data_IF_123858722858
#
_entry.id   IF_123858722858
#
_cell.length_a   1.000
_cell.length_b   1.000
_cell.length_c   1.000
_cell.angle_alpha   90.00
_cell.angle_beta   90.00
_cell.angle_gamma   90.00
#
_symmetry.space_group_name_H-M   'P 1'
#
loop_
_entity.id
_entity.type
_entity.pdbx_description
1 polymer ?
#
# COMPACT_ATOMS: atom_id res chain seq x y z
N UNK A 1 -1.05 6.22 33.53
CA UNK A 1 -2.52 5.25 32.72
C UNK A 1 -1.74 3.88 32.52
N UNK A 2 -2.71 2.91 32.67
CA UNK A 2 -2.38 1.39 32.72
C UNK A 2 -2.34 1.32 31.42
N UNK A 3 -1.29 0.72 30.27
CA UNK A 3 -0.93 0.28 29.23
C UNK A 3 -1.84 -1.12 28.98
N UNK A 4 -2.80 -1.09 29.87
CA UNK A 4 -3.84 -2.84 29.12
C UNK A 4 -3.66 -3.03 27.69
N UNK A 5 -2.83 -4.36 27.67
CA UNK A 5 -2.39 -5.20 26.23
C UNK A 5 -4.24 -5.24 25.98
N UNK A 6 -4.74 -4.50 25.48
CA UNK A 6 -6.16 -4.82 24.72
C UNK A 6 -5.96 -6.11 23.97
N UNK A 7 -6.58 -6.88 24.20
CA UNK A 7 -6.76 -8.40 23.84
C UNK A 7 -7.10 -8.39 22.47
N UNK A 8 -7.52 -8.62 21.64
CA UNK A 8 -7.48 -8.26 19.65
C UNK A 8 -8.80 -9.45 19.85
N UNK A 9 -9.90 -8.25 19.51
CA UNK A 9 -11.58 -9.08 19.44
C UNK A 9 -11.34 -9.92 18.32
N UNK A 10 -12.67 -10.60 18.50
CA UNK A 10 -12.54 -11.33 18.12
C UNK A 10 -12.96 -11.41 15.85
N UNK A 11 -13.14 -10.55 15.98
CA UNK A 11 -13.43 -9.78 14.16
C UNK A 11 -11.98 -9.66 13.75
N UNK A 12 -10.71 -9.84 14.57
CA UNK A 12 -9.30 -9.51 14.16
C UNK A 12 -8.52 -10.86 14.08
N UNK A 13 -9.15 -11.80 14.11
CA UNK A 13 -9.23 -13.23 13.79
C UNK A 13 -8.65 -13.46 12.33
N UNK A 14 -7.48 -13.64 12.14
CA UNK A 14 -7.22 -14.24 10.74
C UNK A 14 -7.43 -15.81 10.84
N UNK A 15 -7.65 -16.53 9.51
CA UNK A 15 -7.39 -17.57 9.02
C UNK A 15 -6.26 -17.82 8.30
N UNK A 16 -5.46 -19.01 8.82
CA UNK A 16 -4.09 -19.70 8.58
C UNK A 16 -4.30 -19.81 7.02
N UNK A 17 -3.48 -19.84 6.17
CA UNK A 17 -3.10 -20.40 4.57
C UNK A 17 -3.64 -21.80 4.53
N UNK A 18 -4.03 -22.03 4.14
CA UNK A 18 -4.64 -23.75 3.45
C UNK A 18 -4.68 -24.10 2.11
N UNK A 19 -4.50 -23.31 1.19
CA UNK A 19 -4.53 -23.68 -0.51
C UNK A 19 -2.90 -24.00 -0.92
N UNK A 20 -3.01 -24.67 -1.69
CA UNK A 20 -1.68 -25.22 -2.82
C UNK A 20 -0.85 -23.62 -2.87
N UNK A 21 -1.62 -22.68 -3.77
CA UNK A 21 -1.60 -21.99 -4.55
C UNK A 21 -0.62 -21.11 -3.36
N UNK A 22 -0.74 -20.86 -2.60
CA UNK A 22 -0.31 -20.16 -1.31
C UNK A 22 1.83 -20.56 -1.02
N UNK A 23 1.44 -21.97 -1.29
CA UNK A 23 2.89 -22.61 -1.39
C UNK A 23 3.70 -22.42 -2.77
N UNK A 24 2.76 -22.68 -3.49
CA UNK A 24 3.55 -21.55 -5.47
C UNK A 24 3.82 -20.38 -5.01
N UNK A 25 3.37 -19.42 -4.69
CA UNK A 25 3.61 -18.02 -4.66
C UNK A 25 5.06 -18.07 -3.52
N UNK A 26 4.86 -18.66 -2.28
CA UNK A 26 5.90 -18.79 -1.72
C UNK A 26 7.21 -19.32 -2.18
N UNK A 27 7.50 -20.53 -2.99
CA UNK A 27 8.15 -21.00 -4.12
C UNK A 27 9.33 -20.21 -5.15
N UNK A 28 7.89 -19.48 -6.04
CA UNK A 28 8.23 -18.12 -6.71
C UNK A 28 8.82 -17.31 -5.78
N UNK A 29 8.50 -16.29 -5.11
CA UNK A 29 9.19 -15.49 -4.00
C UNK A 29 10.35 -15.44 -3.87
N UNK A 30 10.61 -16.65 -3.20
CA UNK A 30 11.78 -16.96 -2.49
C UNK A 30 12.87 -17.53 -3.75
N UNK A 31 12.45 -18.57 -4.76
CA UNK A 31 13.25 -19.12 -5.71
C UNK A 31 13.63 -17.49 -6.53
N UNK A 32 13.36 -16.56 -6.82
CA UNK A 32 13.35 -15.24 -7.71
C UNK A 32 14.51 -14.01 -6.59
N UNK A 33 14.38 -14.80 -5.42
CA UNK A 33 14.93 -13.39 -4.29
C UNK A 33 14.08 -12.22 -4.44
N UNK A 34 12.87 -12.71 -4.67
CA UNK A 34 12.12 -11.19 -4.22
C UNK A 34 11.55 -10.88 -2.93
N UNK A 35 10.86 -9.79 -2.90
CA UNK A 35 10.19 -9.11 -1.51
C UNK A 35 8.88 -8.94 -1.51
N UNK A 36 8.04 -9.44 -0.84
CA UNK A 36 6.29 -8.97 -0.65
C UNK A 36 6.11 -8.44 0.42
N UNK A 37 5.73 -6.86 0.71
CA UNK A 37 4.89 -6.36 1.39
C UNK A 37 4.19 -7.28 2.76
N UNK A 38 3.73 -8.61 2.12
CA UNK A 38 2.87 -9.53 2.35
C UNK A 38 3.64 -10.20 3.42
N UNK A 39 4.94 -10.32 3.41
CA UNK A 39 5.87 -10.94 4.46
C UNK A 39 6.60 -10.00 4.96
N UNK A 40 7.02 -8.97 5.08
CA UNK A 40 8.02 -8.23 5.33
C UNK A 40 6.65 -7.04 5.93
N UNK A 41 5.65 -6.86 5.85
CA UNK A 41 4.74 -6.11 6.84
C UNK A 41 3.66 -6.90 7.35
N UNK A 42 4.18 -8.39 7.81
CA UNK A 42 3.11 -9.08 8.36
C UNK A 42 1.72 -9.14 8.17
N UNK A 43 1.52 -9.08 7.04
CA UNK A 43 0.17 -8.36 6.47
C UNK A 43 -0.88 -10.09 6.95
N UNK A 44 -1.98 -9.55 7.53
CA UNK A 44 -3.12 -10.38 8.11
C UNK A 44 -3.58 -11.27 6.88
N UNK A 45 -3.70 -10.67 5.80
CA UNK A 45 -4.22 -11.35 4.63
C UNK A 45 -3.75 -12.36 3.77
N UNK A 46 -2.09 -12.39 4.38
CA UNK A 46 -1.17 -13.18 3.54
C UNK A 46 -2.01 -14.57 2.54
N UNK A 47 -2.09 -14.91 3.41
CA UNK A 47 -2.80 -16.53 3.69
C UNK A 47 -3.64 -16.36 2.38
N UNK A 48 -4.63 -15.68 2.48
CA UNK A 48 -6.14 -15.70 1.62
C UNK A 48 -5.81 -15.00 0.25
N UNK A 49 -4.44 -13.89 0.24
CA UNK A 49 -4.08 -12.98 -0.73
C UNK A 49 -3.71 -14.43 -1.92
N UNK A 50 -2.86 -15.16 -1.24
CA UNK A 50 -2.11 -15.91 -1.81
C UNK A 50 -2.44 -17.63 -2.26
N UNK A 51 -3.68 -17.54 -1.49
CA UNK A 51 -4.44 -18.69 -1.98
C UNK A 51 -5.18 -18.26 -3.55
N UNK A 52 -5.63 -17.04 -3.47
CA UNK A 52 -6.15 -16.45 -4.78
C UNK A 52 -5.31 -15.98 -5.88
N UNK A 53 -3.94 -16.45 -5.78
CA UNK A 53 -2.75 -16.21 -6.38
C UNK A 53 -2.64 -14.72 -6.67
N UNK A 54 -2.90 -14.07 -5.64
CA UNK A 54 -2.75 -12.33 -5.62
C UNK A 54 -1.14 -12.71 -4.51
N UNK A 55 -0.27 -11.41 -4.95
CA UNK A 55 0.47 -11.03 -4.02
C UNK A 55 0.94 -9.34 -4.40
N UNK A 56 1.82 -8.86 -3.67
CA UNK A 56 1.98 -7.45 -3.60
C UNK A 56 3.38 -7.12 -3.65
N UNK A 57 4.56 -7.38 -4.55
CA UNK A 57 5.35 -7.50 -5.01
C UNK A 57 6.42 -5.91 -4.04
N UNK A 58 7.24 -6.10 -3.59
CA UNK A 58 7.86 -5.01 -2.67
C UNK A 58 9.27 -4.48 -3.40
N UNK A 59 9.67 -3.77 -3.88
CA UNK A 59 10.48 -3.16 -5.47
C UNK A 59 12.06 -2.46 -4.84
N UNK A 60 13.16 -2.12 -4.83
CA UNK A 60 14.00 -1.34 -4.26
C UNK A 60 14.36 -2.13 -2.82
N UNK A 61 14.68 -3.15 -2.90
CA UNK A 61 14.44 -4.23 -1.84
C UNK A 61 14.40 -3.97 -0.91
N UNK A 62 15.01 -4.70 0.40
CA UNK A 62 13.85 -5.09 1.59
C UNK A 62 14.02 -4.08 2.67
N UNK A 63 15.35 -3.25 3.09
CA UNK A 63 15.54 -1.87 3.88
C UNK A 63 15.27 -0.40 3.15
N UNK A 64 14.12 0.53 4.14
CA UNK A 64 13.75 1.69 3.85
C UNK A 64 14.43 2.57 4.27
N UNK A 65 14.91 3.50 3.82
CA UNK A 65 15.59 5.09 4.49
C UNK A 65 14.80 5.73 5.37
N UNK A 66 13.53 5.70 5.33
CA UNK A 66 12.40 5.73 6.25
C UNK A 66 11.88 4.92 7.84
N UNK A 67 11.85 5.57 8.73
CA UNK A 67 11.39 4.70 10.20
C UNK A 67 10.17 5.49 10.17
N UNK A 68 8.83 4.84 9.33
CA UNK A 68 7.33 5.42 9.67
C UNK A 68 6.41 4.30 10.72
N UNK A 69 6.61 5.01 12.07
CA UNK A 69 5.83 4.12 13.28
C UNK A 69 5.12 3.24 12.91
N UNK A 70 4.64 2.83 11.85
CA UNK A 70 3.88 2.42 11.71
C UNK A 70 3.53 0.48 10.95
N UNK A 71 4.90 0.99 10.20
CA UNK A 71 5.42 -0.03 9.31
C UNK A 71 6.52 -0.98 9.96
N UNK A 72 6.66 -1.89 9.43
CA UNK A 72 7.34 -3.47 9.79
C UNK A 72 7.91 -3.54 8.85
N UNK A 73 8.38 -2.75 7.86
CA UNK A 73 10.04 -2.90 7.02
C UNK A 73 10.92 -2.49 7.58
N UNK A 74 12.06 -3.20 7.15
CA UNK A 74 13.86 -3.04 8.00
C UNK A 74 13.65 -1.52 7.97
N UNK A 75 14.51 -0.63 8.88
CA UNK A 75 14.69 0.16 8.35
C UNK A 75 16.12 0.44 8.56
N UNK A 76 16.76 1.31 7.74
CA UNK A 76 18.60 1.28 8.06
C UNK A 76 18.97 2.32 6.60
N UNK A 77 20.71 1.74 6.61
CA UNK A 77 20.78 1.90 4.78
C UNK A 77 20.75 0.73 3.65
N UNK A 78 19.74 1.06 2.91
CA UNK A 78 19.77 0.16 1.68
C UNK A 78 21.09 -0.48 1.27
N UNK A 79 20.95 -1.44 0.56
CA UNK A 79 21.81 -2.06 -0.51
C UNK A 79 22.00 -1.29 -1.82
N UNK A 80 23.02 -1.72 -2.71
CA UNK A 80 22.50 -0.88 -3.96
C UNK A 80 21.33 -1.52 -4.54
N UNK A 81 20.54 -1.10 -5.58
CA UNK A 81 19.35 -1.67 -6.62
C UNK A 81 20.13 -3.18 -7.25
N UNK A 82 19.53 -4.01 -7.26
CA UNK A 82 19.39 -5.31 -8.03
C UNK A 82 18.52 -5.24 -9.60
N UNK A 83 19.52 -4.51 -10.06
CA UNK A 83 19.56 -4.75 -11.78
C UNK A 83 18.94 -5.44 -12.31
N UNK A 84 18.47 -6.61 -12.11
CA UNK A 84 17.74 -7.91 -12.30
C UNK A 84 16.32 -8.00 -12.08
N UNK A 85 16.37 -7.10 -10.57
CA UNK A 85 14.80 -7.00 -9.84
C UNK A 85 13.73 -6.74 -10.66
N UNK A 86 13.76 -5.86 -12.17
CA UNK A 86 12.76 -5.64 -13.17
C UNK A 86 12.33 -7.29 -13.59
N UNK A 87 13.30 -7.41 -14.26
CA UNK A 87 13.09 -8.97 -15.03
C UNK A 87 12.32 -10.15 -14.30
N UNK A 88 12.81 -9.97 -12.88
CA UNK A 88 12.63 -11.22 -12.07
C UNK A 88 11.01 -10.77 -11.65
N UNK A 89 10.51 -9.92 -11.50
CA UNK A 89 9.36 -9.23 -11.30
C UNK A 89 8.40 -9.79 -12.00
N UNK A 90 8.96 -9.22 -13.29
CA UNK A 90 8.31 -9.39 -14.84
C UNK A 90 7.95 -10.99 -14.81
N UNK A 91 8.50 -11.90 -14.67
CA UNK A 91 8.56 -13.77 -15.15
C UNK A 91 7.26 -14.23 -13.98
N UNK A 92 7.91 -13.02 -12.55
CA UNK A 92 7.02 -13.51 -11.22
C UNK A 92 5.58 -13.48 -11.51
N UNK A 93 5.02 -12.17 -12.52
CA UNK A 93 4.09 -11.93 -12.67
C UNK A 93 2.94 -12.92 -13.70
N UNK A 94 3.88 -13.23 -14.25
CA UNK A 94 3.75 -14.30 -15.37
C UNK A 94 4.11 -15.64 -15.19
N UNK A 95 4.65 -16.41 -13.79
CA UNK A 95 4.61 -17.65 -13.63
C UNK A 95 3.47 -17.69 -12.69
N UNK A 96 2.93 -16.79 -11.53
CA UNK A 96 1.86 -16.66 -10.99
C UNK A 96 0.77 -16.49 -11.84
N UNK A 97 0.77 -16.14 -13.03
CA UNK A 97 -0.15 -15.87 -14.01
C UNK A 97 -1.71 -14.76 -13.22
N UNK A 98 -1.03 -13.86 -12.65
CA UNK A 98 -1.47 -12.50 -12.33
C UNK A 98 -2.55 -12.09 -12.97
N UNK A 99 -3.96 -11.45 -13.36
CA UNK A 99 -4.36 -10.52 -13.89
C UNK A 99 -3.86 -9.30 -13.74
N UNK A 100 -4.07 -8.98 -12.30
CA UNK A 100 -3.51 -7.73 -11.77
C UNK A 100 -2.25 -7.88 -10.84
N UNK A 101 -1.55 -6.78 -11.23
CA UNK A 101 0.29 -7.30 -10.13
C UNK A 101 -0.01 -5.82 -9.38
N UNK A 102 0.01 -5.76 -8.34
CA UNK A 102 0.21 -4.97 -7.28
C UNK A 102 1.76 -4.75 -6.77
N UNK A 103 2.42 -3.46 -7.01
CA UNK A 103 3.85 -3.20 -6.93
C UNK A 103 3.71 -2.15 -6.01
N UNK A 104 4.66 -2.11 -4.70
CA UNK A 104 5.00 -1.02 -4.00
C UNK A 104 6.41 -1.01 -3.64
N UNK A 105 7.21 -0.42 -3.20
CA UNK A 105 8.62 0.34 -2.68
C UNK A 105 8.65 0.67 -1.02
N UNK A 106 10.39 -0.04 -1.06
CA UNK A 106 10.76 1.08 -0.19
C UNK A 106 11.09 2.23 -0.08
N UNK A 107 10.91 3.32 0.63
CA UNK A 107 11.64 4.75 0.37
C UNK A 107 12.93 4.79 0.23
N UNK A 108 13.58 4.81 -0.81
CA UNK A 108 15.16 5.10 -1.26
C UNK A 108 15.61 6.84 -1.54
N UNK A 109 15.46 7.30 0.02
CA UNK A 109 16.20 8.33 0.08
C UNK A 109 17.71 8.76 -0.25
N UNK A 110 18.30 7.80 -0.44
CA UNK A 110 20.01 7.88 -0.54
C UNK A 110 20.31 8.24 -1.93
N UNK A 111 19.10 7.68 -3.12
CA UNK A 111 19.17 7.88 -4.04
C UNK A 111 18.90 9.18 -4.87
N UNK A 112 19.74 9.52 -6.00
CA UNK A 112 19.87 10.96 -6.46
C UNK A 112 18.38 11.06 -6.96
N UNK A 113 17.85 9.88 -7.57
CA UNK A 113 16.15 10.03 -8.69
C UNK A 113 15.07 9.05 -7.61
N UNK A 114 15.48 9.29 -5.83
CA UNK A 114 14.73 8.62 -5.23
C UNK A 114 14.31 7.00 -5.28
N UNK A 115 14.38 6.32 -6.38
CA UNK A 115 14.80 5.18 -7.23
C UNK A 115 13.17 5.51 -8.07
N UNK A 116 13.31 6.80 -9.28
CA UNK A 116 12.43 6.78 -10.10
C UNK A 116 12.48 5.88 -11.39
N UNK A 117 13.89 6.32 -11.71
CA UNK A 117 14.47 5.02 -12.63
C UNK A 117 14.08 3.60 -12.70
N UNK A 118 14.35 3.32 -11.51
CA UNK A 118 13.96 1.97 -10.86
C UNK A 118 12.56 1.34 -10.89
N UNK A 119 11.56 2.28 -10.60
CA UNK A 119 10.14 1.96 -10.57
C UNK A 119 9.74 1.95 -12.40
N UNK A 120 10.30 2.74 -13.18
CA UNK A 120 10.00 2.89 -14.71
C UNK A 120 10.28 1.84 -15.67
N UNK A 121 11.76 0.82 -14.72
CA UNK A 121 12.23 -0.16 -15.37
C UNK A 121 11.58 -1.36 -15.03
N UNK A 122 10.87 -1.52 -13.85
CA UNK A 122 10.10 -2.32 -13.42
C UNK A 122 8.67 -2.35 -14.20
N UNK A 123 7.72 -1.17 -13.75
CA UNK A 123 7.10 -0.93 -14.70
C UNK A 123 6.63 -1.31 -16.47
N UNK A 124 7.64 -1.13 -16.99
CA UNK A 124 7.82 -1.61 -18.16
C UNK A 124 7.86 -2.91 -18.72
N UNK A 125 8.98 -3.60 -17.54
CA UNK A 125 9.16 -4.96 -17.73
C UNK A 125 8.13 -5.68 -17.29
N UNK A 126 7.02 -5.21 -16.42
CA UNK A 126 5.90 -6.03 -16.39
C UNK A 126 4.91 -5.96 -17.35
N UNK A 127 4.78 -4.78 -18.40
CA UNK A 127 4.02 -4.62 -19.12
C UNK A 127 4.42 -5.24 -20.73
N UNK A 128 5.99 -5.35 -20.78
CA UNK A 128 6.13 -5.90 -21.71
C UNK A 128 6.34 -7.47 -21.85
N UNK A 129 6.37 -8.07 -20.49
CA UNK A 129 6.26 -9.35 -20.41
C UNK A 129 4.87 -10.07 -20.49
N UNK A 130 4.06 -9.23 -19.75
CA UNK A 130 2.77 -9.65 -19.40
C UNK A 130 1.47 -8.80 -20.19
N UNK A 131 1.57 -9.09 -21.62
CA UNK A 131 0.45 -8.38 -22.10
C UNK A 131 -1.28 -8.65 -21.78
N UNK A 132 -1.46 -7.39 -21.12
CA UNK A 132 -3.14 -7.63 -20.48
C UNK A 132 -3.12 -7.95 -18.99
N UNK A 133 -2.06 -8.05 -18.77
CA UNK A 133 -1.73 -7.59 -17.06
C UNK A 133 -2.40 -6.36 -16.61
N UNK A 134 -3.11 -5.79 -15.95
CA UNK A 134 -3.16 -4.90 -15.29
C UNK A 134 -2.42 -4.28 -13.95
N UNK A 135 -1.74 -2.84 -13.78
CA UNK A 135 -0.38 -2.52 -12.24
C UNK A 135 -1.23 -1.91 -11.79
N UNK A 136 -1.42 -1.95 -10.44
CA UNK A 136 -1.84 -0.92 -9.55
C UNK A 136 -0.01 -0.83 -8.97
N UNK A 137 0.54 0.93 -9.08
CA UNK A 137 1.53 1.43 -8.40
C UNK A 137 1.61 2.11 -7.14
N UNK A 138 1.76 1.44 -6.22
CA UNK A 138 1.80 1.84 -4.76
C UNK A 138 2.94 2.53 -4.34
N UNK A 139 2.91 3.99 -5.36
CA UNK A 139 4.20 5.00 -4.59
C UNK A 139 4.28 5.31 -3.88
N UNK A 140 6.26 5.79 -3.77
CA UNK A 140 6.64 6.76 -2.49
C UNK A 140 6.23 8.04 -2.84
N UNK A 141 6.25 8.88 -2.12
CA UNK A 141 5.89 10.69 -1.96
C UNK A 141 6.70 11.22 -3.12
N UNK A 142 7.81 10.53 -3.39
CA UNK A 142 9.22 11.10 -4.02
C UNK A 142 9.36 12.64 -3.67
N UNK A 143 9.64 12.82 -1.98
CA UNK A 143 9.78 14.10 -1.70
C UNK A 143 8.51 15.03 -2.12
N UNK A 144 7.94 14.64 -2.76
CA UNK A 144 6.85 16.03 -3.81
C UNK A 144 7.30 16.27 -4.78
N UNK A 145 8.24 16.07 -5.13
CA UNK A 145 9.19 16.20 -6.86
C UNK A 145 8.42 15.63 -8.02
N UNK A 146 7.64 16.81 -7.98
CA UNK A 146 6.44 16.17 -9.44
C UNK A 146 7.56 15.52 -10.40
N UNK A 147 8.77 16.29 -11.07
CA UNK A 147 9.28 15.64 -12.58
C UNK A 147 9.57 13.96 -11.96
N UNK A 148 10.10 13.45 -10.71
CA UNK A 148 10.63 12.50 -10.92
C UNK A 148 8.82 11.05 -10.37
N UNK A 149 8.30 11.90 -9.68
CA UNK A 149 6.73 11.45 -9.35
C UNK A 149 5.93 11.14 -10.86
N UNK A 150 6.34 12.24 -11.98
CA UNK A 150 5.73 11.64 -13.55
C UNK A 150 6.23 10.78 -14.20
N UNK A 151 7.65 10.14 -13.95
CA UNK A 151 8.10 9.30 -14.85
C UNK A 151 7.93 7.76 -14.44
N UNK A 152 7.23 7.32 -13.76
CA UNK A 152 6.41 6.21 -13.25
C UNK A 152 5.52 6.07 -13.73
N UNK A 153 4.49 7.00 -13.60
CA UNK A 153 3.37 7.64 -14.09
C UNK A 153 3.04 7.86 -15.83
N UNK A 154 4.41 8.15 -16.04
CA UNK A 154 4.35 8.36 -17.86
C UNK A 154 4.54 6.87 -18.41
N UNK A 155 4.41 5.67 -17.56
CA UNK A 155 4.97 4.21 -17.78
C UNK A 155 2.49 4.32 -18.09
N UNK A 156 1.98 4.50 -17.52
CA UNK A 156 0.84 4.69 -17.67
C UNK A 156 0.18 3.04 -16.40
N UNK A 157 0.54 2.70 -15.34
CA UNK A 157 -0.04 1.98 -14.89
C UNK A 157 -1.48 2.15 -14.78
N UNK A 158 -2.67 1.32 -14.64
CA UNK A 158 -3.92 1.23 -14.33
C UNK A 158 -4.60 2.24 -13.37
N UNK A 159 -3.81 1.67 -12.17
CA UNK A 159 -3.79 2.62 -10.59
C UNK A 159 -2.58 2.72 -10.26
N UNK A 160 -2.61 4.06 -9.98
CA UNK A 160 -1.47 4.55 -9.29
C UNK A 160 -2.16 5.24 -7.81
N UNK A 161 -1.22 4.40 -6.74
CA UNK A 161 -1.74 5.26 -5.28
C UNK A 161 -0.59 5.47 -4.45
N UNK A 162 -1.17 6.38 -3.48
CA UNK A 162 -0.32 7.09 -2.33
C UNK A 162 -1.42 6.96 -1.36
N UNK A 163 -0.63 6.30 0.09
CA UNK A 163 -1.56 5.95 1.13
C UNK A 163 -1.32 7.58 2.29
N UNK A 164 -2.54 8.01 2.79
CA UNK A 164 -1.85 9.46 3.93
C UNK A 164 -1.75 8.69 5.09
N UNK A 165 -1.99 7.53 5.20
CA UNK A 165 -2.14 6.40 6.21
C UNK A 165 -2.59 6.75 7.20
N UNK A 166 -2.42 7.82 7.38
CA UNK A 166 -3.74 8.86 8.62
C UNK A 166 -4.08 10.02 8.72
N UNK A 167 -4.91 10.60 9.74
CA UNK A 167 -5.12 11.94 9.43
C UNK A 167 -4.51 12.95 9.75
N UNK A 168 -4.89 14.19 9.31
CA UNK A 168 -3.49 15.49 9.12
C UNK A 168 -2.92 15.70 10.36
N UNK A 169 -3.27 15.48 11.43
CA UNK A 169 -2.86 15.92 12.82
C UNK A 169 -2.07 14.82 13.34
N UNK A 170 -2.17 13.23 13.17
CA UNK A 170 -1.60 12.51 13.43
C UNK A 170 -0.53 12.18 12.41
N UNK A 171 -0.69 12.80 11.36
CA UNK A 171 0.91 12.36 10.35
C UNK A 171 1.69 12.47 10.95
N UNK A 172 2.34 13.43 11.29
CA UNK A 172 3.83 13.41 12.11
C UNK A 172 3.96 12.72 13.14
N UNK A 173 3.33 12.36 13.54
CA UNK A 173 3.55 11.32 14.60
C UNK A 173 3.32 10.11 13.88
N UNK A 174 2.93 9.47 13.35
CA UNK A 174 3.20 8.14 12.63
C UNK A 174 3.62 8.25 11.46
N UNK A 175 4.07 9.17 10.83
CA UNK A 175 4.98 8.77 9.04
C UNK A 175 6.60 9.71 9.91
N UNK A 176 7.51 9.08 9.40
CA UNK A 176 9.08 9.85 9.65
C UNK A 176 9.25 10.52 8.60
N UNK A 177 8.67 10.98 7.13
CA UNK A 177 9.14 11.93 6.98
C UNK A 177 8.27 12.66 6.01
N UNK A 178 7.11 11.80 5.02
CA UNK A 178 5.85 12.03 4.75
C UNK A 178 5.19 12.79 5.40
N UNK A 179 4.58 14.48 4.69
CA UNK A 179 4.02 15.04 5.04
C UNK A 179 2.19 14.75 4.70
N UNK A 180 1.19 15.45 5.38
CA UNK A 180 -0.03 15.08 4.49
C UNK A 180 -0.18 15.33 3.70
N UNK A 181 0.11 17.21 3.68
CA UNK A 181 0.09 18.11 2.11
C UNK A 181 1.05 17.82 1.59
N UNK A 182 2.20 17.30 1.12
CA UNK A 182 2.82 16.37 0.43
C UNK A 182 1.97 15.06 -0.72
N UNK A 183 1.51 14.29 0.92
CA UNK A 183 0.64 13.00 0.26
C UNK A 183 -0.21 13.41 -0.52
N UNK A 184 -1.13 14.63 -0.09
CA UNK A 184 -2.10 14.93 -0.99
C UNK A 184 -1.93 15.38 -2.65
N UNK A 185 -0.79 16.41 -2.73
CA UNK A 185 -0.22 16.68 -3.57
C UNK A 185 -0.20 15.43 -4.75
N UNK A 186 0.89 14.79 -4.25
CA UNK A 186 0.87 12.99 -4.80
C UNK A 186 -0.12 12.64 -5.75
N UNK A 187 -1.35 12.84 -4.97
CA UNK A 187 -2.45 12.21 -5.27
C UNK A 187 -3.72 13.24 -6.16
N UNK A 188 -2.97 14.46 -5.73
CA UNK A 188 -3.34 15.44 -7.17
C UNK A 188 -2.50 14.81 -8.33
N UNK A 189 -1.72 14.79 -8.09
CA UNK A 189 -0.48 14.59 -9.70
C UNK A 189 -1.18 13.25 -10.16
N UNK A 190 -1.16 12.57 -9.74
CA UNK A 190 -2.16 11.10 -9.28
C UNK A 190 -2.85 11.14 -10.87
N UNK A 191 -3.87 12.10 -9.90
CA UNK A 191 -5.48 12.53 -10.88
C UNK A 191 -5.41 12.88 -11.75
N UNK A 192 -4.81 14.21 -12.13
CA UNK A 192 -4.32 15.22 -12.89
C UNK A 192 -3.93 14.40 -14.45
N UNK A 193 -3.02 13.24 -14.18
CA UNK A 193 -2.30 12.35 -15.04
C UNK A 193 -3.33 11.37 -16.00
N UNK A 194 -4.64 11.65 -15.10
CA UNK A 194 -5.87 10.84 -15.84
C UNK A 194 -5.72 8.92 -15.18
N UNK A 195 -4.82 8.86 -14.36
CA UNK A 195 -4.59 7.34 -14.03
C UNK A 195 -5.87 7.34 -12.82
N UNK A 196 -6.60 6.15 -13.04
CA UNK A 196 -6.91 5.87 -11.72
C UNK A 196 -6.02 6.52 -10.47
N UNK A 197 -6.50 7.23 -9.91
CA UNK A 197 -6.10 8.13 -8.28
C UNK A 197 -6.70 7.06 -6.92
N UNK A 198 -5.61 6.52 -5.95
CA UNK A 198 -6.19 5.61 -4.81
C UNK A 198 -5.66 6.09 -3.72
N UNK A 199 -6.22 6.28 -2.44
CA UNK A 199 -5.21 6.35 -1.45
C UNK A 199 -5.82 5.25 -0.05
N UNK A 200 -5.17 5.79 0.91
CA UNK A 200 -5.69 5.27 2.20
C UNK A 200 -5.44 5.42 3.57
N UNK A 201 -6.21 5.31 4.03
CA UNK A 201 -5.87 5.60 5.40
C UNK A 201 -6.35 4.35 6.53
N UNK A 202 -5.55 4.09 7.41
CA UNK A 202 -5.51 3.07 9.05
C UNK A 202 -6.16 3.69 9.85
N UNK A 203 -6.98 3.56 10.74
CA UNK A 203 -7.76 3.57 11.83
C UNK A 203 -7.22 2.98 13.32
N UNK A 204 -7.58 4.05 14.55
CA UNK A 204 -7.56 3.43 15.62
C UNK A 204 -5.82 3.97 16.02
N UNK A 205 -5.47 4.57 15.55
CA UNK A 205 -4.19 5.72 16.01
C UNK A 205 -4.87 6.40 17.04
N UNK A 206 -5.99 7.46 17.12
CA UNK A 206 -6.97 7.65 17.35
C UNK A 206 -7.08 9.20 17.14
N UNK A 207 -7.69 8.77 16.26
CA UNK A 207 -8.18 9.65 15.27
C UNK A 207 -9.85 9.91 15.46
N UNK A 208 -10.72 10.77 15.32
CA UNK A 208 -11.72 11.30 15.40
C UNK A 208 -12.41 11.13 14.26
N UNK A 209 -14.08 11.16 14.45
CA UNK A 209 -14.74 11.08 13.26
C UNK A 209 -14.85 11.66 12.33
N UNK A 210 -14.41 12.99 13.29
CA UNK A 210 -14.54 14.60 12.08
C UNK A 210 -13.18 14.54 11.67
N UNK A 211 -12.29 13.89 11.52
CA UNK A 211 -10.91 14.01 11.06
C UNK A 211 -10.60 12.88 9.79
N UNK A 212 -11.68 11.72 10.17
CA UNK A 212 -11.44 10.75 9.06
C UNK A 212 -12.65 11.31 8.07
N UNK A 213 -14.05 11.89 8.25
CA UNK A 213 -14.55 12.48 7.46
C UNK A 213 -13.84 13.97 6.70
N UNK A 214 -13.05 14.67 7.13
CA UNK A 214 -12.30 15.84 6.69
C UNK A 214 -11.44 15.13 5.90
N UNK A 215 -10.63 14.15 6.56
CA UNK A 215 -9.42 13.12 5.25
C UNK A 215 -10.31 12.81 3.73
N UNK A 216 -11.37 12.16 4.09
CA UNK A 216 -11.77 11.61 2.62
C UNK A 216 -12.48 13.47 2.28
N UNK A 217 -12.97 14.14 2.67
CA UNK A 217 -13.52 15.41 1.85
C UNK A 217 -11.55 16.05 1.35
N UNK A 218 -10.57 15.88 1.56
CA UNK A 218 -9.18 16.13 1.39
C UNK A 218 -9.13 15.75 0.16
N UNK A 219 -9.10 14.00 -0.27
CA UNK A 219 -8.67 13.29 -0.67
C UNK A 219 -9.60 13.29 -2.24
N UNK A 220 -11.10 13.61 -1.77
CA UNK A 220 -11.94 13.77 -2.98
C UNK A 220 -11.81 14.85 -4.01
N UNK A 221 -11.24 16.28 -2.76
CA UNK A 221 -11.06 17.57 -3.31
C UNK A 221 -9.25 17.08 -4.12
N UNK A 222 -8.27 16.23 -3.73
CA UNK A 222 -7.46 16.23 -4.53
C UNK A 222 -8.05 15.19 -5.81
N UNK A 223 -9.04 14.50 -5.93
CA UNK A 223 -9.34 13.86 -7.12
C UNK A 223 -9.11 12.46 -6.96
N UNK A 224 -8.98 11.94 -5.54
CA UNK A 224 -8.67 10.49 -5.35
C UNK A 224 -10.07 10.08 -5.78
N UNK A 225 -10.56 8.57 -6.54
CA UNK A 225 -11.34 7.91 -6.70
C UNK A 225 -11.29 6.73 -5.77
N UNK A 226 -10.52 5.86 -5.63
CA UNK A 226 -10.77 4.86 -4.84
C UNK A 226 -10.12 5.36 -2.84
N UNK A 227 -10.52 4.74 -2.43
CA UNK A 227 -10.39 4.60 -0.92
C UNK A 227 -10.32 3.25 -0.40
N UNK A 228 -9.18 2.96 0.54
CA UNK A 228 -9.06 2.12 1.57
C UNK A 228 -9.04 2.25 2.78
N UNK A 229 -9.57 1.73 4.12
CA UNK A 229 -9.60 1.79 5.61
C UNK A 229 -9.85 0.58 5.98
N UNK A 230 -8.39 0.63 6.93
CA UNK A 230 -8.32 -0.91 7.18
C UNK A 230 -7.80 -0.28 8.97
N UNK A 231 -8.39 -1.48 9.49
CA UNK A 231 -7.53 -1.06 11.26
C UNK A 231 -5.81 -1.10 11.42
N UNK A 232 -5.58 -0.41 11.97
CA UNK A 232 -3.91 -0.59 12.46
C UNK A 232 -3.65 -1.80 13.17
N UNK A 233 -3.06 -2.44 12.63
CA UNK A 233 -2.56 -3.39 13.95
C UNK A 233 -1.08 -3.31 13.89
N UNK A 234 -0.34 -3.45 15.84
CA UNK A 234 0.97 -2.82 15.62
C UNK A 234 1.36 -4.14 15.30
N UNK A 235 2.49 -4.12 14.71
CA UNK A 235 3.17 -4.97 13.91
C UNK A 235 4.23 -6.04 14.97
N UNK A 236 4.71 -4.50 15.80
CA UNK A 236 6.17 -5.66 16.50
C UNK A 236 6.04 -4.12 18.10
N UNK A 237 5.89 -4.46 19.00
CA UNK A 237 6.42 -3.79 20.58
C UNK A 237 6.94 -2.52 20.75
N UNK A 238 7.52 -2.11 19.32
CA UNK A 238 8.20 -0.97 19.31
C UNK A 238 7.56 -0.08 18.24
N UNK A 239 6.53 -0.30 17.39
CA UNK A 239 5.87 0.21 16.96
C UNK A 239 5.01 1.23 17.62
N UNK A 240 4.20 1.66 16.80
CA UNK A 240 3.17 2.95 17.89
C UNK A 240 1.73 2.01 18.38
N UNK A 241 1.41 2.42 19.40
CA UNK A 241 0.48 1.18 20.37
C UNK A 241 -1.04 1.86 19.22
N UNK A 242 -1.32 0.61 19.09
CA UNK A 242 -3.03 0.56 18.90
C UNK A 242 -3.93 1.68 20.07
N UNK A 243 -4.35 2.66 19.35
CA UNK A 243 -5.66 3.23 20.67
C UNK A 243 -6.87 2.65 20.70
N UNK A 244 -7.19 2.14 19.75
CA UNK A 244 -8.72 1.34 19.50
C UNK A 244 -8.74 0.22 18.57
N UNK A 245 -9.45 -0.60 18.97
CA UNK A 245 -9.76 -1.62 17.73
C UNK A 245 -11.49 -1.07 17.63
N UNK A 246 -11.28 -0.51 16.11
CA UNK A 246 -12.60 0.03 15.50
C UNK A 246 -13.76 -1.15 15.17
N UNK A 247 -15.02 -1.09 15.43
CA UNK A 247 -15.95 -2.00 15.23
C UNK A 247 -16.04 -2.29 13.78
N UNK A 248 -16.83 -3.52 13.49
CA UNK A 248 -17.48 -3.28 11.89
C UNK A 248 -18.29 -3.22 11.49
N UNK A 249 -19.33 -2.59 11.91
CA UNK A 249 -20.00 -1.50 11.30
C UNK A 249 -19.85 0.01 11.47
N UNK A 250 -18.58 0.34 12.51
CA UNK A 250 -18.27 1.56 11.97
C UNK A 250 -17.06 1.81 10.32
N UNK A 251 -16.23 0.14 10.41
CA UNK A 251 -16.14 0.54 8.90
C UNK A 251 -16.89 0.44 7.81
N UNK A 252 -18.08 -0.24 8.05
CA UNK A 252 -19.40 -0.48 7.31
C UNK A 252 -20.14 1.04 6.80
N UNK A 253 -20.20 1.67 7.95
CA UNK A 253 -21.00 3.06 8.04
C UNK A 253 -19.79 3.79 7.13
N UNK A 254 -18.30 4.27 7.26
CA UNK A 254 -17.26 5.14 6.51
C UNK A 254 -17.64 4.25 5.07
N UNK A 255 -17.60 3.10 4.91
CA UNK A 255 -17.59 2.82 3.43
C UNK A 255 -18.66 3.42 2.62
N UNK A 256 -19.93 3.47 3.51
CA UNK A 256 -21.11 3.68 2.79
C UNK A 256 -21.09 5.47 2.59
N UNK A 257 -20.51 5.84 3.27
CA UNK A 257 -19.83 7.32 3.80
C UNK A 257 -19.12 7.77 2.67
N UNK A 258 -18.19 7.15 2.47
CA UNK A 258 -17.14 7.67 1.31
C UNK A 258 -18.14 7.53 0.17
N UNK A 259 -19.02 6.18 -0.32
CA UNK A 259 -20.04 6.31 -1.66
C UNK A 259 -20.58 7.68 -1.82
N UNK A 260 -21.29 8.29 -0.72
CA UNK A 260 -21.90 9.44 -0.94
C UNK A 260 -20.95 10.64 -0.82
N UNK A 261 -19.74 10.61 -0.56
CA UNK A 261 -18.79 11.59 -1.22
C UNK A 261 -18.57 11.42 -2.18
N UNK A 262 -18.66 10.41 -3.22
CA UNK A 262 -18.33 10.28 -4.57
C UNK A 262 -17.09 10.00 -5.35
N UNK A 263 -16.91 8.97 -3.65
CA UNK A 263 -15.19 8.05 -4.03
C UNK A 263 -16.26 6.82 -5.27
N UNK A 264 -15.83 6.17 -6.11
CA UNK A 264 -16.11 4.79 -7.16
C UNK A 264 -15.87 3.88 -6.33
N UNK A 265 -14.99 3.71 -5.91
CA UNK A 265 -14.74 2.47 -4.80
C UNK A 265 -14.12 3.01 -3.39
N UNK A 266 -14.77 1.88 -2.27
CA UNK A 266 -14.53 2.16 -1.17
C UNK A 266 -14.56 1.09 -0.96
N UNK A 267 -13.26 0.29 -0.14
CA UNK A 267 -12.86 -0.80 0.91
C UNK A 267 -12.74 -0.66 1.55
N UNK A 268 -13.24 -0.94 2.66
CA UNK A 268 -13.84 -0.12 4.16
C UNK A 268 -14.05 -1.63 5.12
N UNK A 269 -12.95 -2.24 5.62
CA UNK A 269 -13.05 -3.48 6.90
C UNK A 269 -12.02 -3.43 7.82
N UNK A 270 -11.84 -4.07 8.83
CA UNK A 270 -11.35 -4.04 10.09
C UNK A 270 -9.93 -5.30 9.32
N UNK A 271 -10.06 -6.02 8.63
CA UNK A 271 -8.84 -6.65 7.88
C UNK A 271 -7.99 -5.96 6.32
N UNK A 272 -9.07 -5.34 5.82
CA UNK A 272 -8.48 -4.32 4.57
C UNK A 272 -6.85 -3.97 4.91
N UNK A 273 -6.53 -4.10 3.60
CA UNK A 273 -5.06 -2.93 3.54
C UNK A 273 -4.76 -2.62 1.69
N UNK A 274 -3.93 -1.59 1.64
CA UNK A 274 -4.23 -1.02 0.56
C UNK A 274 -4.17 -1.93 -0.85
N UNK A 275 -3.53 -2.86 -1.14
CA UNK A 275 -4.29 -3.74 -1.81
C UNK A 275 -4.81 -4.89 -2.02
N UNK A 276 -5.67 -4.94 -0.66
CA UNK A 276 -6.79 -6.04 -0.84
C UNK A 276 -7.91 -5.56 -1.81
N UNK A 277 -8.26 -6.86 -1.92
CA UNK A 277 -9.25 -6.55 -3.66
C UNK A 277 -8.68 -5.49 -4.46
N UNK A 278 -7.20 -5.52 -4.86
CA UNK A 278 -6.69 -4.18 -5.71
C UNK A 278 -7.69 -4.86 -7.19
N UNK A 279 -8.45 -5.85 -7.78
CA UNK A 279 -8.74 -5.93 -8.85
C UNK A 279 -10.00 -5.40 -9.16
N UNK A 280 -10.51 -5.37 -8.04
CA UNK A 280 -11.75 -4.91 -8.14
C UNK A 280 -12.02 -3.09 -8.12
N UNK A 281 -10.94 -2.25 -8.51
CA UNK A 281 -10.68 -1.17 -8.32
C UNK A 281 -10.80 -0.59 -9.74
N UNK A 282 -10.85 -1.49 -10.69
CA UNK A 282 -10.63 -1.16 -12.38
C UNK A 282 -11.73 -1.21 -12.60
N UNK A 283 -13.06 -1.15 -12.05
CA UNK A 283 -14.47 -1.57 -12.24
C UNK A 283 -15.32 -0.33 -12.10
#
# INVERSE_FOLDING_TARGET
>A
MENASRRKPDWLKIRLPQGKLSVEVSSVVREHGLHTICSSGRCPNQGECWDCGTATFMICGDVCTRACRFCNVKTGRPAPLDTEEPAHIARSVKLLKLKHAVITSVDRDDLPDLGAAHWVAVLKAVKNENPGVTIEALLPDFQGNSELLSQPLNVHPEVASHNLETVRRLSKQVRSRATYDVSLNVIRQIAASGIIAKSGIMLGLGETRDEILETMDDLREAGCSVMTIGQYLQPAKTNIAVCEYIHPDTFAEYGRIGKEKGFTHVESSPLVRSSYHAEKHLK
#
